data_IF_301219251603
#
_entry.id   IF_301219251603
#
_cell.length_a   1.000
_cell.length_b   1.000
_cell.length_c   1.000
_cell.angle_alpha   90.00
_cell.angle_beta   90.00
_cell.angle_gamma   90.00
#
_symmetry.space_group_name_H-M   'P 1'
#
loop_
_entity.id
_entity.type
_entity.pdbx_description
1 polymer ?
#
# COMPACT_ATOMS: atom_id res chain seq x y z
N UNK A 1 33.60 6.32 -14.11
CA UNK A 1 32.75 5.37 -13.16
C UNK A 1 30.98 5.63 -12.63
N UNK A 2 30.41 4.57 -13.20
CA UNK A 2 28.71 5.22 -12.59
C UNK A 2 28.48 5.54 -11.50
N UNK A 3 28.14 7.13 -11.02
CA UNK A 3 27.64 7.60 -9.85
C UNK A 3 26.58 6.50 -8.76
N UNK A 4 25.94 5.95 -9.70
CA UNK A 4 24.88 4.82 -9.32
C UNK A 4 25.64 3.76 -8.51
N UNK A 5 26.86 3.10 -9.29
CA UNK A 5 27.43 2.07 -8.64
C UNK A 5 27.75 1.83 -6.88
N UNK A 6 28.54 2.41 -6.29
CA UNK A 6 28.63 2.80 -5.09
C UNK A 6 26.90 2.58 -4.28
N UNK A 7 26.23 3.90 -5.00
CA UNK A 7 24.77 3.00 -3.97
C UNK A 7 24.17 1.58 -4.13
N UNK A 8 24.04 1.46 -5.33
CA UNK A 8 23.60 0.30 -5.46
C UNK A 8 24.20 -0.83 -4.69
N UNK A 9 25.77 -1.20 -4.61
CA UNK A 9 26.25 -2.02 -3.35
C UNK A 9 25.53 -1.57 -2.21
N UNK A 10 25.77 -0.41 -1.46
CA UNK A 10 25.42 0.30 -0.42
C UNK A 10 24.22 -0.87 -0.32
N UNK A 11 23.11 -0.76 -1.09
CA UNK A 11 21.40 -1.00 -1.35
C UNK A 11 21.39 -2.68 -1.23
N UNK A 12 22.32 -3.22 -1.63
CA UNK A 12 22.75 -5.05 -2.03
C UNK A 12 23.28 -5.24 -0.86
N UNK A 13 24.57 -4.45 0.01
CA UNK A 13 24.42 -5.24 1.12
C UNK A 13 23.86 -4.97 2.67
N UNK A 14 22.62 -4.25 2.83
CA UNK A 14 21.42 -4.44 3.43
C UNK A 14 19.85 -4.93 3.09
N UNK A 15 20.59 -5.97 1.77
CA UNK A 15 19.37 -6.83 1.23
C UNK A 15 18.67 -6.63 0.47
N UNK A 16 18.47 -5.12 -0.26
CA UNK A 16 17.88 -4.40 -1.12
C UNK A 16 18.19 -4.22 -2.40
N UNK A 17 17.13 -5.56 -3.07
CA UNK A 17 17.67 -5.35 -4.58
C UNK A 17 17.56 -4.25 -5.48
N UNK A 18 18.55 -4.47 -6.28
CA UNK A 18 18.32 -3.13 -7.23
C UNK A 18 18.74 -3.61 -8.80
N UNK A 19 18.03 -2.86 -9.76
CA UNK A 19 18.15 -3.40 -11.24
C UNK A 19 19.01 -1.94 -12.03
N UNK A 20 18.86 -2.15 -13.39
CA UNK A 20 19.27 -0.71 -14.02
C UNK A 20 18.18 -0.77 -14.66
N UNK A 21 18.02 0.75 -14.45
CA UNK A 21 17.03 1.84 -15.86
C UNK A 21 17.68 2.34 -17.02
N UNK A 22 17.29 2.47 -17.62
CA UNK A 22 17.66 3.31 -19.25
C UNK A 22 18.30 5.08 -18.20
N UNK A 23 19.53 5.21 -18.54
CA UNK A 23 19.69 6.93 -18.79
C UNK A 23 18.60 7.87 -18.96
N UNK A 24 18.30 9.13 -18.03
CA UNK A 24 17.43 9.74 -17.91
C UNK A 24 16.23 9.62 -17.86
N UNK A 25 15.38 8.34 -17.48
CA UNK A 25 14.40 7.80 -17.12
C UNK A 25 13.70 7.09 -16.23
N UNK A 26 12.95 6.99 -15.63
CA UNK A 26 12.35 6.23 -14.79
C UNK A 26 11.66 5.39 -14.46
N UNK A 27 11.12 4.80 -15.97
CA UNK A 27 10.47 3.83 -16.49
C UNK A 27 10.79 2.76 -17.49
N UNK A 28 12.06 3.19 -18.18
CA UNK A 28 12.74 2.68 -18.71
C UNK A 28 13.73 1.29 -18.17
N UNK A 29 12.92 0.47 -17.63
CA UNK A 29 14.00 -1.03 -17.20
C UNK A 29 14.98 -1.30 -18.38
N UNK A 30 15.92 -1.64 -18.32
CA UNK A 30 17.30 -2.56 -19.06
C UNK A 30 16.62 -4.01 -19.22
N UNK A 31 16.68 -4.37 -17.47
CA UNK A 31 15.96 -6.11 -17.54
C UNK A 31 14.91 -6.04 -18.15
N UNK A 32 14.47 -7.50 -18.29
CA UNK A 32 12.81 -8.19 -18.84
C UNK A 32 12.32 -7.59 -17.53
N UNK A 33 12.63 -8.06 -16.51
CA UNK A 33 11.63 -7.82 -15.73
C UNK A 33 11.85 -7.50 -14.49
N UNK A 34 12.28 -6.24 -13.62
CA UNK A 34 12.90 -5.85 -12.53
C UNK A 34 12.17 -6.50 -11.08
N UNK A 35 11.09 -7.13 -11.15
CA UNK A 35 10.45 -8.00 -10.31
C UNK A 35 11.08 -9.41 -9.98
N UNK A 36 11.44 -9.73 -11.33
CA UNK A 36 12.31 -10.87 -11.12
C UNK A 36 14.12 -11.04 -11.15
N UNK A 37 14.12 -9.87 -11.88
CA UNK A 37 15.46 -10.21 -12.03
C UNK A 37 16.56 -8.76 -11.67
N UNK A 38 15.63 -8.01 -10.80
CA UNK A 38 16.51 -7.41 -9.64
C UNK A 38 17.19 -8.03 -9.10
N UNK A 39 18.59 -7.77 -8.39
CA UNK A 39 19.54 -8.63 -7.57
C UNK A 39 20.23 -7.63 -6.21
N UNK A 40 20.60 -8.36 -5.41
CA UNK A 40 21.82 -8.34 -4.79
C UNK A 40 23.18 -8.61 -4.58
N UNK A 41 23.20 -9.29 -6.16
CA UNK A 41 24.51 -9.86 -6.25
C UNK A 41 25.41 -8.83 -6.63
N UNK A 42 26.36 -8.40 -6.10
CA UNK A 42 27.54 -7.80 -5.99
C UNK A 42 28.08 -7.87 -7.89
N UNK A 43 28.54 -8.64 -8.36
CA UNK A 43 29.08 -9.53 -9.55
C UNK A 43 28.13 -8.70 -10.91
N UNK A 44 26.77 -9.11 -10.71
CA UNK A 44 25.63 -8.80 -11.50
C UNK A 44 25.72 -6.76 -11.25
N UNK A 45 25.84 -6.22 -10.02
CA UNK A 45 25.56 -4.93 -9.95
C UNK A 45 27.08 -4.42 -10.65
N UNK A 46 27.92 -4.74 -10.80
CA UNK A 46 29.32 -3.97 -11.31
C UNK A 46 29.06 -4.61 -12.78
N UNK A 47 28.14 -5.79 -13.54
CA UNK A 47 27.88 -5.57 -14.91
C UNK A 47 27.36 -4.60 -15.14
N UNK A 48 25.97 -4.31 -14.04
CA UNK A 48 25.23 -3.34 -14.77
C UNK A 48 25.90 -1.87 -15.24
N UNK A 49 26.79 -1.37 -14.17
CA UNK A 49 27.03 0.09 -14.04
C UNK A 49 28.66 -0.02 -14.01
N UNK A 50 29.54 -0.69 -13.97
CA UNK A 50 30.84 -0.15 -14.13
C UNK A 50 31.24 0.51 -15.48
N UNK A 51 30.33 0.23 -17.05
CA UNK A 51 30.75 0.81 -17.72
C UNK A 51 29.57 1.38 -18.58
N UNK A 52 28.43 1.67 -17.77
CA UNK A 52 27.02 2.14 -18.28
C UNK A 52 27.02 3.82 -17.47
N UNK A 53 26.18 4.57 -18.17
CA UNK A 53 25.11 5.38 -18.15
C UNK A 53 24.50 4.99 -16.88
N UNK A 54 23.30 3.53 -16.79
CA UNK A 54 22.43 3.53 -16.37
C UNK A 54 22.12 4.47 -14.61
N UNK A 55 20.74 4.58 -14.77
CA UNK A 55 20.02 4.86 -13.60
C UNK A 55 19.42 3.70 -13.04
N UNK A 56 19.73 4.08 -11.21
CA UNK A 56 19.59 2.78 -10.34
C UNK A 56 17.71 2.86 -9.93
N UNK A 57 17.40 1.82 -10.31
CA UNK A 57 16.17 1.55 -9.80
C UNK A 57 16.55 0.66 -8.09
N UNK A 58 15.87 1.04 -7.13
CA UNK A 58 15.94 0.41 -5.71
C UNK A 58 14.57 -0.15 -5.85
N UNK A 59 14.04 -1.32 -5.21
CA UNK A 59 12.96 -2.10 -5.41
C UNK A 59 11.98 -2.03 -3.96
N UNK A 60 11.07 -1.80 -3.75
CA UNK A 60 10.42 -1.42 -2.57
C UNK A 60 9.62 -2.13 -2.35
N UNK A 61 9.18 -2.29 -0.25
CA UNK A 61 8.39 -3.63 -0.07
C UNK A 61 9.41 -4.51 0.10
N UNK A 62 9.26 -5.95 0.67
CA UNK A 62 10.34 -6.57 1.56
C UNK A 62 11.43 -6.30 2.80
N UNK A 63 10.46 -5.59 3.68
CA UNK A 63 10.84 -4.54 4.90
C UNK A 63 11.56 -3.28 4.19
N UNK A 64 11.23 -2.60 3.30
CA UNK A 64 11.85 -1.17 2.70
C UNK A 64 10.69 -0.79 2.19
N UNK A 65 10.19 0.68 2.81
CA UNK A 65 9.06 1.55 2.25
C UNK A 65 9.64 2.97 2.14
N UNK A 66 9.23 3.51 0.92
CA UNK A 66 10.19 4.79 1.10
C UNK A 66 8.21 5.82 0.95
N UNK A 67 8.22 6.92 1.34
CA UNK A 67 7.47 8.39 1.33
C UNK A 67 8.05 9.07 0.20
N UNK A 68 7.18 9.06 -0.84
CA UNK A 68 7.98 9.69 -1.96
C UNK A 68 7.18 11.06 -2.17
N UNK A 69 8.09 12.19 -1.65
CA UNK A 69 7.42 13.38 -1.21
C UNK A 69 7.91 14.27 -2.81
N UNK A 70 6.42 14.31 -3.51
CA UNK A 70 6.50 15.60 -5.13
C UNK A 70 6.11 17.00 -4.37
N UNK A 71 6.86 17.70 -4.84
CA UNK A 71 6.91 19.13 -4.65
C UNK A 71 6.56 19.91 -5.94
N UNK A 72 6.25 18.74 -6.88
CA UNK A 72 5.69 19.65 -8.58
C UNK A 72 5.01 20.89 -8.23
N UNK A 73 3.67 20.77 -7.75
CA UNK A 73 2.65 21.80 -7.31
C UNK A 73 2.59 22.48 -6.30
N UNK A 74 3.32 24.00 -6.28
CA UNK A 74 4.00 24.80 -5.25
C UNK A 74 3.81 23.96 -3.27
N UNK A 75 4.80 23.62 -3.93
CA UNK A 75 5.74 22.16 -2.47
C UNK A 75 4.59 21.57 -1.47
N UNK A 76 3.32 21.39 -2.30
CA UNK A 76 2.49 20.78 -1.56
C UNK A 76 2.94 19.72 -0.86
N UNK A 77 4.08 18.90 -1.04
CA UNK A 77 4.55 17.68 -0.55
C UNK A 77 4.95 18.02 0.56
N UNK A 78 6.62 18.85 0.74
CA UNK A 78 6.81 19.51 1.74
C UNK A 78 6.53 20.07 2.66
N UNK A 79 5.06 20.91 2.29
CA UNK A 79 4.14 21.43 3.25
C UNK A 79 3.42 20.22 4.01
N UNK A 80 3.02 19.38 3.34
CA UNK A 80 2.22 18.30 3.70
C UNK A 80 3.46 17.18 5.16
N UNK A 81 4.44 17.06 4.47
CA UNK A 81 5.50 16.32 5.40
C UNK A 81 6.27 16.92 6.44
N UNK A 82 6.16 18.31 6.38
CA UNK A 82 6.34 19.06 7.28
C UNK A 82 5.93 19.44 8.61
N UNK A 83 4.56 18.43 8.83
CA UNK A 83 3.59 18.36 9.74
C UNK A 83 3.76 17.25 10.55
N UNK A 84 4.79 16.02 9.84
CA UNK A 84 4.47 14.72 10.79
C UNK A 84 6.41 14.42 11.08
N UNK A 85 7.51 15.26 10.13
CA UNK A 85 8.55 15.16 10.15
C UNK A 85 9.11 14.87 11.77
N UNK A 86 8.85 16.11 12.45
CA UNK A 86 9.12 15.68 14.32
C UNK A 86 8.81 14.77 14.93
N UNK A 87 7.54 13.45 14.22
CA UNK A 87 7.50 12.87 15.21
C UNK A 87 7.89 11.56 14.75
N UNK A 88 8.78 11.38 13.21
CA UNK A 88 9.43 10.58 12.65
C UNK A 88 10.44 10.42 13.31
N UNK A 89 11.65 8.82 13.39
CA UNK A 89 12.72 9.16 13.11
C UNK A 89 13.53 9.74 12.68
N UNK A 90 14.38 9.78 12.70
CA UNK A 90 15.43 10.57 11.80
C UNK A 90 16.15 9.31 10.77
N UNK A 91 16.42 9.14 9.58
CA UNK A 91 16.26 8.21 8.79
C UNK A 91 16.98 8.95 7.32
N UNK A 92 17.49 8.09 6.40
CA UNK A 92 18.19 8.51 5.22
C UNK A 92 17.18 9.02 4.18
N UNK A 93 17.43 10.32 3.70
CA UNK A 93 17.01 11.13 2.75
C UNK A 93 17.68 11.33 1.47
N UNK A 94 16.67 11.14 0.39
CA UNK A 94 17.21 11.36 -0.72
C UNK A 94 16.74 12.26 -1.30
N UNK A 95 17.01 13.29 -2.19
CA UNK A 95 16.33 14.92 -2.99
C UNK A 95 16.40 14.17 -4.65
N UNK A 96 14.97 14.28 -4.41
CA UNK A 96 14.94 14.08 -6.00
C UNK A 96 15.33 15.10 -7.09
N UNK A 97 15.16 15.04 -8.31
CA UNK A 97 15.53 16.15 -9.09
C UNK A 97 14.83 17.80 -9.43
N UNK A 98 13.27 16.92 -8.86
CA UNK A 98 12.23 17.84 -8.99
C UNK A 98 12.17 18.64 -7.65
N UNK A 99 12.89 18.72 -6.65
CA UNK A 99 13.04 19.10 -5.07
C UNK A 99 12.11 18.79 -4.11
N UNK A 100 11.49 17.42 -4.26
CA UNK A 100 11.26 16.47 -3.26
C UNK A 100 11.87 15.35 -2.72
N UNK A 101 11.55 14.87 -2.41
CA UNK A 101 12.04 13.48 -1.18
C UNK A 101 11.85 12.52 -1.40
N UNK A 102 12.96 11.57 -1.39
CA UNK A 102 12.65 10.12 -0.96
C UNK A 102 13.02 9.95 0.44
N UNK A 103 12.54 9.42 1.41
CA UNK A 103 12.32 9.82 2.90
C UNK A 103 12.04 7.65 3.27
N UNK A 104 13.34 7.11 3.37
CA UNK A 104 13.31 5.54 3.45
C UNK A 104 12.87 5.35 5.22
N UNK A 105 12.39 4.13 5.17
CA UNK A 105 11.58 3.47 6.12
C UNK A 105 11.78 2.17 6.26
N UNK A 106 12.93 1.40 7.08
CA UNK A 106 12.89 -0.40 7.59
C UNK A 106 11.52 -0.42 8.27
N UNK A 107 10.36 -1.86 7.42
CA UNK A 107 9.12 -1.90 8.44
C UNK A 107 9.00 -3.56 8.57
N UNK A 108 8.88 -3.87 9.58
CA UNK A 108 8.51 -5.44 10.13
C UNK A 108 7.24 -6.12 9.62
N UNK A 109 6.47 -5.20 9.16
CA UNK A 109 5.03 -5.61 7.88
C UNK A 109 4.71 -5.63 6.99
N UNK A 110 4.00 -6.21 5.92
CA UNK A 110 4.27 -5.46 4.31
C UNK A 110 3.09 -3.91 4.46
N UNK A 111 3.92 -3.29 3.84
CA UNK A 111 3.28 -1.99 3.01
C UNK A 111 2.78 -1.77 1.62
N UNK A 112 1.67 -1.59 1.19
CA UNK A 112 1.12 -1.82 -0.35
C UNK A 112 1.84 -0.20 -0.74
N UNK A 113 2.09 -0.22 -1.70
CA UNK A 113 2.01 1.08 -2.60
C UNK A 113 1.10 1.64 -2.64
N UNK A 114 0.84 2.82 -2.90
CA UNK A 114 -0.44 3.82 -2.65
C UNK A 114 0.17 5.38 -3.33
N UNK A 115 -0.36 5.78 -4.67
CA UNK A 115 -0.51 7.21 -5.22
C UNK A 115 -0.84 8.07 -4.21
N UNK A 116 -0.83 9.48 -4.27
CA UNK A 116 -1.84 10.44 -3.26
C UNK A 116 -2.07 9.78 -2.09
N UNK A 117 -1.62 9.37 -1.84
CA UNK A 117 -2.06 9.18 -0.01
C UNK A 117 -2.26 10.66 0.88
N UNK A 118 -1.68 11.69 0.77
CA UNK A 118 -1.91 12.69 1.32
C UNK A 118 -1.20 13.57 0.01
N UNK A 119 -2.20 15.31 0.20
CA UNK A 119 -1.60 15.87 -1.12
C UNK A 119 0.18 16.05 -1.42
N UNK A 120 0.61 15.35 -2.27
CA UNK A 120 1.83 15.68 -2.99
C UNK A 120 2.59 14.11 -2.29
N UNK A 121 2.40 13.25 -1.50
CA UNK A 121 2.65 12.09 -1.44
C UNK A 121 2.45 10.91 -1.34
N UNK A 122 3.13 10.52 -2.33
CA UNK A 122 3.12 9.12 -2.71
C UNK A 122 3.70 7.98 -1.54
N UNK A 123 3.14 6.61 -1.72
CA UNK A 123 3.96 5.77 -0.91
C UNK A 123 4.41 4.36 -1.55
N UNK A 124 5.99 4.35 -1.62
CA UNK A 124 6.26 3.26 -2.55
C UNK A 124 6.57 1.90 -1.61
N UNK A 125 5.76 0.74 -1.79
CA UNK A 125 5.61 -0.34 -0.75
C UNK A 125 6.11 -1.68 -1.71
N UNK A 126 4.89 -2.49 -1.43
CA UNK A 126 5.20 -3.97 -2.26
C UNK A 126 4.78 -3.58 -3.85
N UNK A 127 5.39 -3.80 -4.54
CA UNK A 127 5.55 -4.45 -5.79
C UNK A 127 6.03 -2.70 -6.85
N UNK A 128 6.54 -1.53 -5.54
CA UNK A 128 7.21 -0.75 -6.46
C UNK A 128 8.57 -0.34 -6.53
N UNK A 129 9.00 0.42 -6.86
CA UNK A 129 10.57 0.84 -6.51
C UNK A 129 10.75 2.53 -6.96
N UNK A 130 12.10 3.11 -6.67
CA UNK A 130 12.55 4.41 -6.12
C UNK A 130 13.88 4.31 -7.11
N UNK A 131 13.79 5.88 -7.87
CA UNK A 131 15.84 5.83 -8.20
C UNK A 131 16.34 6.32 -6.96
N UNK A 132 17.33 5.09 -7.28
CA UNK A 132 18.54 5.44 -5.99
C UNK A 132 19.38 6.76 -6.09
N UNK A 133 20.61 7.20 -5.55
CA UNK A 133 21.36 7.91 -5.29
C UNK A 133 21.95 7.89 -6.80
N UNK A 134 22.59 8.77 -6.94
CA UNK A 134 23.75 8.71 -8.37
C UNK A 134 22.36 8.85 -9.63
N UNK A 135 21.80 8.24 -9.65
CA UNK A 135 20.22 8.56 -10.94
C UNK A 135 20.38 10.07 -11.71
N UNK A 136 19.94 9.69 -12.98
CA UNK A 136 20.06 11.26 -13.04
C UNK A 136 18.58 11.49 -14.27
N UNK A 137 17.97 12.75 -13.86
CA UNK A 137 16.84 13.21 -14.64
C UNK A 137 16.97 14.22 -14.99
N UNK A 138 16.43 14.63 -16.53
CA UNK A 138 16.98 15.71 -17.46
C UNK A 138 18.02 16.56 -16.46
N UNK A 139 19.40 15.97 -16.58
CA UNK A 139 20.61 16.18 -16.12
C UNK A 139 20.55 17.06 -14.61
N UNK A 140 19.55 16.42 -13.66
CA UNK A 140 19.78 16.88 -12.32
C UNK A 140 19.59 15.46 -11.76
N UNK A 141 20.57 15.20 -10.61
CA UNK A 141 20.67 13.98 -9.97
C UNK A 141 20.17 13.70 -8.40
N UNK A 142 19.67 12.21 -7.98
CA UNK A 142 19.41 11.91 -6.85
C UNK A 142 20.22 12.10 -6.18
N UNK A 143 20.48 13.00 -4.92
CA UNK A 143 21.30 12.87 -4.12
C UNK A 143 20.96 12.88 -2.73
N UNK A 144 22.08 12.01 -1.89
CA UNK A 144 21.78 12.00 -0.12
C UNK A 144 21.75 13.20 0.25
N UNK A 145 20.74 13.64 1.12
CA UNK A 145 20.65 14.76 1.92
C UNK A 145 21.30 14.38 3.35
N UNK A 146 21.51 13.34 3.42
CA UNK A 146 21.95 13.31 5.06
C UNK A 146 23.08 12.15 5.05
N UNK A 147 24.23 11.57 4.03
CA UNK A 147 24.88 10.78 3.78
C UNK A 147 25.50 9.53 5.03
N UNK A 148 25.32 10.43 5.94
CA UNK A 148 25.75 9.41 6.78
C UNK A 148 24.77 8.59 7.71
N UNK A 149 23.61 8.46 7.85
CA UNK A 149 22.15 8.14 8.54
C UNK A 149 21.91 6.85 7.49
N UNK A 150 22.12 5.97 8.45
CA UNK A 150 21.19 4.67 7.91
C UNK A 150 19.56 4.80 7.71
N UNK A 151 19.14 3.60 7.28
CA UNK A 151 17.77 3.58 7.01
C UNK A 151 16.93 3.31 8.59
N UNK A 152 16.05 4.10 9.30
CA UNK A 152 15.92 3.62 10.35
C UNK A 152 14.38 2.80 10.35
N UNK A 153 14.13 1.79 11.66
CA UNK A 153 13.10 1.64 11.68
C UNK A 153 11.96 2.55 11.88
N UNK A 154 10.52 2.16 10.82
CA UNK A 154 9.31 2.70 11.33
C UNK A 154 8.65 2.77 12.63
N UNK A 155 8.85 3.77 13.46
CA UNK A 155 8.09 3.93 14.46
C UNK A 155 6.31 4.04 13.98
N UNK A 156 5.41 3.95 15.47
CA UNK A 156 3.92 3.77 15.39
C UNK A 156 3.69 5.13 14.73
N UNK A 157 4.21 6.37 14.78
CA UNK A 157 3.88 7.17 13.81
C UNK A 157 3.82 7.55 12.45
N UNK A 158 5.29 6.79 12.47
CA UNK A 158 5.33 6.51 10.18
C UNK A 158 4.43 5.44 10.47
N UNK A 159 4.40 4.36 10.72
CA UNK A 159 2.92 3.50 10.43
C UNK A 159 1.70 3.78 10.98
N UNK A 160 1.04 5.02 11.32
CA UNK A 160 -0.26 5.77 11.23
C UNK A 160 -0.12 6.86 9.86
N UNK A 161 1.00 7.29 9.82
CA UNK A 161 1.02 7.98 8.47
C UNK A 161 0.94 6.98 7.08
N UNK A 162 1.70 6.16 7.15
CA UNK A 162 1.62 5.22 5.41
C UNK A 162 0.16 4.53 5.75
N UNK A 163 -0.77 4.39 7.02
CA UNK A 163 -1.92 3.53 7.06
C UNK A 163 -2.99 4.51 6.16
N UNK A 164 -2.65 6.00 6.24
CA UNK A 164 -3.17 7.31 6.54
C UNK A 164 -4.08 7.05 7.42
N UNK A 165 -4.81 8.16 7.26
CA UNK A 165 -6.29 9.05 8.57
C UNK A 165 -7.16 7.84 7.93
N UNK A 166 -7.31 6.72 8.34
CA UNK A 166 -8.14 6.19 8.64
C UNK A 166 -8.77 6.27 9.36
N UNK A 167 -9.69 7.59 10.01
CA UNK A 167 -10.29 7.48 10.72
C UNK A 167 -11.64 6.69 10.08
N UNK A 168 -11.84 5.44 10.56
CA UNK A 168 -12.45 4.54 10.41
C UNK A 168 -14.09 5.20 9.80
N UNK A 169 -14.59 5.57 9.28
CA UNK A 169 -15.93 6.08 8.99
C UNK A 169 -17.26 5.60 10.35
N UNK A 170 -16.72 6.03 11.66
CA UNK A 170 -17.30 5.89 12.96
C UNK A 170 -18.38 6.83 12.99
N UNK A 171 -19.02 6.86 11.66
CA UNK A 171 -20.14 7.52 11.89
C UNK A 171 -20.91 7.33 10.14
N UNK A 172 -22.26 6.67 10.47
CA UNK A 172 -22.98 6.86 9.11
C UNK A 172 -23.51 7.87 8.92
N UNK A 173 -23.26 8.33 8.30
CA UNK A 173 -23.58 9.86 7.43
C UNK A 173 -25.14 9.76 7.22
N UNK A 174 -25.26 10.65 8.78
CA UNK A 174 -26.50 11.22 9.02
C UNK A 174 -27.66 11.78 8.31
N UNK A 175 -26.02 12.98 7.40
CA UNK A 175 -26.80 13.58 6.57
C UNK A 175 -25.99 13.51 4.74
N UNK A 176 -27.53 13.12 3.96
CA UNK A 176 -26.69 12.72 2.75
C UNK A 176 -25.83 13.79 2.40
N UNK A 177 -24.73 13.89 1.83
CA UNK A 177 -23.60 14.57 1.37
C UNK A 177 -24.16 14.45 -0.13
N UNK A 178 -24.59 15.95 -0.41
CA UNK A 178 -24.86 16.20 -1.84
C UNK A 178 -23.18 16.06 -2.40
N UNK A 179 -23.44 15.35 -3.96
CA UNK A 179 -22.53 15.17 -4.33
C UNK A 179 -22.26 16.49 -6.21
N UNK A 180 -21.31 17.19 -5.34
CA UNK A 180 -21.36 18.30 -6.38
C UNK A 180 -20.89 18.20 -7.71
N UNK A 181 -21.12 18.91 -8.89
CA UNK A 181 -20.77 19.09 -10.44
C UNK A 181 -19.54 18.55 -10.01
N UNK A 182 -18.79 18.19 -11.22
CA UNK A 182 -17.57 17.27 -11.28
C UNK A 182 -17.32 16.14 -10.60
N UNK A 183 -17.96 15.88 -9.98
CA UNK A 183 -17.71 14.83 -9.17
C UNK A 183 -18.30 13.62 -9.12
N UNK A 184 -19.79 13.76 -9.83
CA UNK A 184 -21.31 13.28 -9.92
C UNK A 184 -20.39 11.44 -10.65
N UNK A 185 -20.14 11.78 -11.60
CA UNK A 185 -19.55 10.56 -12.64
C UNK A 185 -18.75 9.60 -12.35
N UNK A 186 -17.64 10.64 -11.46
CA UNK A 186 -16.62 9.52 -10.61
C UNK A 186 -17.26 8.80 -9.51
N UNK A 187 -17.88 9.42 -8.75
CA UNK A 187 -18.74 8.91 -7.70
C UNK A 187 -19.95 7.77 -8.28
N UNK A 188 -20.50 7.96 -9.09
CA UNK A 188 -21.32 7.19 -9.82
C UNK A 188 -21.35 5.32 -9.77
N UNK A 189 -19.82 6.10 -10.71
CA UNK A 189 -19.38 5.09 -11.56
C UNK A 189 -18.83 3.81 -10.60
N UNK A 190 -17.78 4.93 -9.53
CA UNK A 190 -17.51 3.81 -8.91
C UNK A 190 -18.15 3.03 -7.80
N UNK A 191 -19.43 3.38 -7.39
CA UNK A 191 -20.43 2.84 -6.60
C UNK A 191 -21.20 1.47 -7.85
N UNK A 192 -20.94 1.60 -9.03
CA UNK A 192 -21.43 0.58 -9.98
C UNK A 192 -20.35 -0.34 -10.03
N UNK A 193 -19.21 0.04 -10.14
CA UNK A 193 -18.15 -1.40 -10.17
C UNK A 193 -18.18 -1.82 -8.88
N UNK A 194 -18.41 -1.55 -7.54
CA UNK A 194 -18.37 -1.83 -6.53
C UNK A 194 -19.33 -2.72 -6.03
N UNK A 195 -20.84 -2.90 -6.92
CA UNK A 195 -22.10 -3.53 -6.62
C UNK A 195 -21.77 -4.31 -7.97
N UNK A 196 -20.93 -4.17 -8.76
CA UNK A 196 -20.91 -5.38 -9.50
C UNK A 196 -19.61 -6.20 -9.41
N UNK A 197 -18.55 -5.52 -8.55
CA UNK A 197 -17.49 -6.58 -8.20
C UNK A 197 -18.08 -7.29 -6.98
N UNK A 198 -19.27 -7.00 -6.13
CA UNK A 198 -19.99 -7.83 -5.47
C UNK A 198 -21.02 -8.71 -5.60
N UNK A 199 -20.78 -9.00 -7.27
CA UNK A 199 -22.01 -9.96 -8.17
C UNK A 199 -23.34 -9.45 -8.06
N UNK A 200 -24.30 -8.02 -7.94
CA UNK A 200 -24.85 -8.02 -8.10
C UNK A 200 -25.87 -8.21 -9.64
N UNK A 201 -27.07 -8.54 -9.98
CA UNK A 201 -27.12 -8.51 -11.23
C UNK A 201 -27.49 -7.31 -11.86
N UNK A 202 -27.26 -7.23 -13.43
CA UNK A 202 -27.16 -5.74 -13.77
C UNK A 202 -28.14 -4.66 -13.58
N UNK A 203 -29.31 -5.51 -13.13
CA UNK A 203 -30.71 -4.29 -13.05
C UNK A 203 -30.80 -4.03 -12.06
N UNK A 204 -30.24 -4.74 -11.21
CA UNK A 204 -30.42 -4.11 -8.73
C UNK A 204 -29.09 -3.14 -9.24
N UNK A 205 -27.63 -3.36 -10.26
CA UNK A 205 -27.37 -2.38 -10.23
C UNK A 205 -27.69 -1.15 -11.12
N UNK A 206 -28.43 -1.01 -12.26
CA UNK A 206 -29.15 0.17 -13.44
C UNK A 206 -30.01 0.67 -11.74
N UNK A 207 -30.73 -0.10 -10.99
CA UNK A 207 -32.19 0.47 -10.24
C UNK A 207 -31.22 1.53 -9.41
N UNK A 208 -30.18 0.80 -8.31
CA UNK A 208 -29.71 1.67 -7.78
C UNK A 208 -28.73 2.84 -7.74
N UNK A 209 -27.66 2.60 -8.89
CA UNK A 209 -27.05 4.09 -9.64
C UNK A 209 -28.23 5.20 -10.31
N UNK A 210 -29.39 5.04 -10.17
CA UNK A 210 -30.54 6.12 -10.85
C UNK A 210 -30.76 6.76 -9.78
N UNK A 211 -31.15 5.78 -8.83
CA UNK A 211 -31.72 6.17 -7.43
C UNK A 211 -30.51 7.21 -6.68
N UNK A 212 -29.36 6.55 -6.74
CA UNK A 212 -28.20 7.23 -6.08
C UNK A 212 -27.75 8.90 -7.24
N UNK A 213 -28.36 8.22 -7.89
CA UNK A 213 -28.31 9.82 -8.74
C UNK A 213 -29.73 10.74 -8.86
N UNK A 214 -30.90 10.45 -8.21
CA UNK A 214 -31.41 11.30 -7.31
C UNK A 214 -31.30 11.62 -6.67
N UNK A 215 -30.85 10.76 -5.50
CA UNK A 215 -30.59 11.25 -3.89
C UNK A 215 -29.37 12.37 -3.25
N UNK A 216 -28.70 11.77 -4.55
CA UNK A 216 -27.10 13.07 -3.53
C UNK A 216 -26.41 13.88 -5.20
N UNK A 217 -26.88 13.38 -6.39
CA UNK A 217 -26.10 14.48 -7.45
C UNK A 217 -27.07 15.98 -7.58
N UNK A 218 -26.25 16.88 -7.18
CA UNK A 218 -26.66 18.34 -7.46
C UNK A 218 -25.91 18.88 -8.63
N UNK A 219 -26.62 19.05 -9.38
CA UNK A 219 -27.61 19.03 -10.20
C UNK A 219 -27.49 17.47 -10.39
N UNK A 220 -28.77 16.80 -10.42
CA UNK A 220 -29.15 14.85 -10.87
C UNK A 220 -28.04 15.43 -12.11
N UNK A 221 -27.33 14.04 -13.13
CA UNK A 221 -27.61 13.74 -14.06
C UNK A 221 -28.58 13.32 -15.04
N UNK A 222 -28.48 13.47 -16.78
CA UNK A 222 -29.64 13.41 -17.34
C UNK A 222 -29.27 11.73 -17.35
N UNK A 223 -30.12 10.52 -17.78
CA UNK A 223 -30.69 9.68 -17.92
C UNK A 223 -29.85 9.19 -19.04
N UNK A 224 -29.06 9.64 -20.21
CA UNK A 224 -28.11 9.62 -21.34
C UNK A 224 -26.54 9.09 -20.52
N UNK A 225 -26.20 10.56 -19.19
CA UNK A 225 -25.24 10.19 -18.91
C UNK A 225 -24.92 8.81 -17.55
N UNK A 226 -26.18 8.83 -17.20
CA UNK A 226 -26.31 8.03 -15.85
C UNK A 226 -25.85 6.62 -16.50
N UNK A 227 -26.69 6.15 -17.81
CA UNK A 227 -26.58 5.18 -18.68
C UNK A 227 -24.94 4.56 -19.04
N UNK A 228 -24.70 5.46 -19.71
CA UNK A 228 -22.92 5.71 -19.95
C UNK A 228 -22.06 5.67 -18.83
N UNK A 229 -22.32 5.86 -17.62
CA UNK A 229 -21.75 5.52 -16.76
C UNK A 229 -21.71 3.56 -16.18
N UNK A 230 -22.96 3.55 -16.47
CA UNK A 230 -23.37 2.49 -15.80
C UNK A 230 -22.77 0.91 -17.09
N UNK A 231 -23.17 1.55 -18.24
CA UNK A 231 -22.46 0.69 -19.08
C UNK A 231 -20.82 0.61 -18.80
N UNK A 232 -19.80 1.76 -19.31
CA UNK A 232 -18.59 1.79 -18.57
C UNK A 232 -18.70 0.61 -17.34
N UNK A 233 -18.94 0.69 -16.54
CA UNK A 233 -18.98 -0.24 -15.03
C UNK A 233 -19.11 -2.00 -15.95
N UNK A 234 -19.80 -2.06 -16.50
CA UNK A 234 -19.81 -3.39 -16.91
C UNK A 234 -18.72 -4.40 -18.01
N UNK A 235 -17.96 -3.02 -18.52
CA UNK A 235 -16.34 -3.48 -18.86
C UNK A 235 -15.72 -4.57 -17.81
N UNK A 236 -15.79 -3.82 -16.79
CA UNK A 236 -14.73 -4.62 -15.68
C UNK A 236 -15.83 -6.11 -14.77
N UNK A 237 -14.32 -6.59 -14.80
CA UNK A 237 -14.68 -7.96 -14.57
C UNK A 237 -16.04 -8.15 -13.34
N UNK A 238 -16.91 -9.19 -13.42
CA UNK A 238 -18.32 -9.04 -12.74
C UNK A 238 -17.64 -10.10 -11.69
N UNK A 239 -18.12 -9.58 -10.54
CA UNK A 239 -17.63 -10.68 -9.33
C UNK A 239 -18.66 -11.76 -9.33
N UNK A 240 -18.62 -12.84 -8.07
CA UNK A 240 -19.38 -13.67 -7.32
C UNK A 240 -20.25 -13.59 -6.07
N UNK A 241 -21.49 -13.57 -6.21
CA UNK A 241 -22.09 -13.24 -5.40
C UNK A 241 -21.89 -14.64 -3.93
N UNK A 242 -21.03 -14.68 -3.54
CA UNK A 242 -20.64 -15.82 -2.31
C UNK A 242 -21.51 -15.55 -1.48
N UNK A 243 -22.80 -15.90 -1.09
CA UNK A 243 -23.42 -16.35 0.12
C UNK A 243 -22.14 -17.33 1.08
N UNK A 244 -21.20 -16.46 1.95
CA UNK A 244 -20.55 -16.81 2.79
C UNK A 244 -21.09 -18.11 3.59
N UNK A 245 -21.12 -18.93 3.32
CA UNK A 245 -21.49 -20.39 4.01
C UNK A 245 -20.49 -19.73 5.47
N UNK A 246 -20.94 -20.31 6.04
CA UNK A 246 -20.00 -20.19 8.26
C UNK A 246 -19.02 -20.56 7.56
N UNK A 247 -17.64 -20.04 7.67
CA UNK A 247 -16.68 -20.56 7.65
C UNK A 247 -16.23 -21.71 8.61
N UNK A 248 -16.28 -22.87 7.78
CA UNK A 248 -15.78 -24.21 8.62
C UNK A 248 -14.01 -24.00 8.45
N UNK A 249 -13.68 -23.25 9.65
CA UNK A 249 -12.38 -23.68 10.12
C UNK A 249 -12.00 -24.91 10.19
N UNK A 250 -10.26 -25.62 9.04
CA UNK A 250 -9.91 -26.25 9.58
C UNK A 250 -9.98 -26.42 11.00
N UNK A 251 -9.65 -27.36 11.55
CA UNK A 251 -10.08 -27.65 13.10
C UNK A 251 -10.74 -26.85 13.87
N UNK A 252 -11.78 -26.19 13.15
CA UNK A 252 -13.29 -25.65 14.33
C UNK A 252 -14.30 -27.12 14.33
N UNK A 253 -14.44 -27.52 15.59
CA UNK A 253 -15.28 -28.24 16.35
C UNK A 253 -16.86 -27.80 17.07
N UNK A 254 -17.94 -28.43 16.41
CA UNK A 254 -18.83 -28.00 17.02
C UNK A 254 -19.14 -28.16 18.63
N UNK A 255 -20.15 -27.83 19.23
CA UNK A 255 -20.26 -28.09 20.80
C UNK A 255 -20.36 -29.99 20.60
N UNK A 256 -21.48 -30.41 19.52
CA UNK A 256 -21.51 -31.53 19.70
C UNK A 256 -20.36 -32.97 19.71
N UNK A 257 -19.37 -32.49 18.68
CA UNK A 257 -18.43 -33.33 18.07
C UNK A 257 -17.18 -32.99 19.23
N UNK A 258 -17.42 -31.86 20.32
CA UNK A 258 -16.71 -31.65 21.19
C UNK A 258 -16.71 -32.68 22.90
N UNK A 259 -18.37 -32.53 22.66
CA UNK A 259 -18.87 -33.59 23.84
C UNK A 259 -18.65 -35.05 23.44
N UNK A 260 -18.49 -35.27 21.78
CA UNK A 260 -18.64 -37.15 21.35
C UNK A 260 -17.07 -37.22 21.29
N UNK A 261 -16.13 -36.11 21.87
CA UNK A 261 -14.43 -37.08 21.44
C UNK A 261 -14.19 -37.18 22.78
N UNK A 262 -14.09 -38.46 22.87
CA UNK A 262 -13.23 -39.45 24.20
C UNK A 262 -12.53 -38.52 24.38
N UNK A 263 -12.13 -38.57 26.18
CA UNK A 263 -11.03 -38.02 27.03
C UNK A 263 -9.86 -38.44 26.58
N UNK A 264 -9.08 -37.47 25.80
CA UNK A 264 -7.49 -37.70 26.32
C UNK A 264 -6.81 -37.17 27.77
N UNK A 265 -6.17 -37.85 28.38
CA UNK A 265 -5.25 -37.93 29.40
C UNK A 265 -4.97 -36.02 29.24
N UNK A 266 -5.28 -35.72 30.42
CA UNK A 266 -4.95 -34.30 30.68
C UNK A 266 -3.58 -33.77 31.28
N UNK A 267 -2.74 -33.64 29.76
CA UNK A 267 -1.13 -32.57 30.09
C UNK A 267 -1.84 -31.34 29.77
N UNK A 268 -0.74 -30.51 31.09
CA UNK A 268 -0.89 -29.48 30.65
C UNK A 268 0.10 -28.77 29.81
N UNK A 269 -0.01 -27.68 29.01
CA UNK A 269 0.63 -27.05 27.71
C UNK A 269 1.44 -25.98 28.78
N UNK A 270 1.15 -25.78 29.49
CA UNK A 270 1.90 -24.49 30.70
C UNK A 270 1.23 -25.17 32.15
N UNK A 271 2.78 -25.73 32.63
CA UNK A 271 2.29 -25.84 34.12
C UNK A 271 1.59 -25.23 34.90
N UNK A 272 0.60 -25.72 35.30
CA UNK A 272 -0.42 -24.78 36.60
C UNK A 272 -1.36 -24.12 35.74
N UNK A 273 -1.02 -24.02 34.25
CA UNK A 273 -2.24 -22.42 34.12
C UNK A 273 -3.08 -23.03 32.59
N UNK A 274 -2.46 -24.15 31.91
CA UNK A 274 -3.24 -24.37 30.92
C UNK A 274 -3.11 -25.95 30.52
N UNK A 275 -4.11 -26.77 30.44
CA UNK A 275 -4.31 -27.67 30.42
C UNK A 275 -4.85 -28.34 28.82
N UNK A 276 -4.08 -29.59 28.31
CA UNK A 276 -4.77 -29.96 27.21
C UNK A 276 -6.48 -29.87 26.90
N UNK A 277 -7.10 -29.27 26.40
CA UNK A 277 -8.29 -29.33 25.55
C UNK A 277 -8.63 -27.44 25.69
N UNK A 278 -10.08 -27.47 25.88
CA UNK A 278 -10.42 -25.97 25.21
C UNK A 278 -10.07 -25.32 26.41
N UNK A 279 -9.35 -24.03 26.33
CA UNK A 279 -9.40 -23.20 27.34
C UNK A 279 -9.97 -22.15 27.09
N UNK A 280 -10.65 -21.39 27.30
CA UNK A 280 -11.53 -20.52 26.73
C UNK A 280 -10.93 -19.38 27.94
N UNK A 281 -9.73 -18.41 27.20
CA UNK A 281 -9.22 -16.74 27.61
C UNK A 281 -10.70 -16.09 27.18
N UNK A 282 -11.01 -15.35 28.03
CA UNK A 282 -12.21 -14.35 27.94
C UNK A 282 -11.32 -12.52 27.80
N UNK A 283 -11.02 -11.90 27.30
CA UNK A 283 -11.24 -10.64 27.74
C UNK A 283 -11.72 -9.68 27.05
N UNK A 284 -11.93 -8.28 27.62
CA UNK A 284 -12.52 -7.24 26.42
C UNK A 284 -11.39 -6.69 25.19
N UNK A 285 -12.19 -6.49 24.33
CA UNK A 285 -10.93 -5.92 22.96
C UNK A 285 -9.69 -5.31 23.35
N UNK A 286 -8.61 -5.27 22.84
CA UNK A 286 -7.61 -4.66 23.28
C UNK A 286 -6.84 -5.17 24.68
N UNK A 287 -6.98 -5.71 25.15
CA UNK A 287 -6.60 -6.45 26.41
C UNK A 287 -5.17 -7.22 26.38
N UNK A 288 -4.70 -7.53 25.17
CA UNK A 288 -3.09 -8.00 24.68
C UNK A 288 -3.45 -9.76 24.97
N UNK A 289 -4.78 -10.40 24.68
CA UNK A 289 -4.95 -11.80 24.99
C UNK A 289 -4.33 -12.66 24.05
N UNK A 290 -3.60 -12.12 22.62
CA UNK A 290 -3.46 -12.73 21.65
C UNK A 290 -1.21 -12.87 21.95
N UNK A 291 -1.15 -12.86 23.32
CA UNK A 291 0.42 -12.97 23.42
C UNK A 291 0.22 -14.01 23.96
N UNK A 292 -0.97 -15.28 23.92
CA UNK A 292 -0.46 -16.67 24.44
C UNK A 292 -0.33 -17.28 23.33
#
# INVERSE_FOLDING_TARGET
>A
MNPCLSSALKYAQFNYKVFPLKCNSKNGQVVASWKQDASTNPDLIHQWFDHSDYNLGVVTGHKLVVIDVDNKNQELGNKTIKKYMRQFPQTRIVRTPNNGFHIYYKVNRPIRSRVGLYPGIDIRGEGGYVLGVGSKINGKFYQDVNKNVDIAFANDKVYEFLNGNRQKPNKRPDKVDCIQQGQRNDYLFRIACFLQQKGLSDEAIHECIIKENEMRCNPILNAAEVEKIIQSSFRYKKGRFELRNEREYEGSYTLKQLYESKDVDEEDIVEDMISVGLTLIGAPQKTGKTFF
#
